data_IF_332266143020
#
_entry.id   IF_332266143020
#
_cell.length_a   1.000
_cell.length_b   1.000
_cell.length_c   1.000
_cell.angle_alpha   90.00
_cell.angle_beta   90.00
_cell.angle_gamma   90.00
#
_symmetry.space_group_name_H-M   'P 1'
#
loop_
_entity.id
_entity.type
_entity.pdbx_description
1 polymer ?
#
# COMPACT_ATOMS: atom_id res chain seq x y z
N UNK A 1 -7.37 -76.17 14.07
CA UNK A 1 -6.40 -76.39 14.38
C UNK A 1 -5.46 -75.36 15.09
N UNK A 2 -5.42 -75.22 16.07
CA UNK A 2 -4.54 -74.44 16.53
C UNK A 2 -4.38 -72.92 16.26
N UNK A 3 -4.95 -71.72 17.80
CA UNK A 3 -5.02 -71.79 18.39
C UNK A 3 -3.42 -70.94 19.20
N UNK A 4 -3.40 -69.72 19.93
CA UNK A 4 -2.59 -69.53 20.84
C UNK A 4 -1.04 -69.01 20.41
N UNK A 5 -0.49 -68.28 21.15
CA UNK A 5 -0.52 -67.55 22.15
C UNK A 5 0.25 -66.32 22.45
N UNK A 6 0.11 -65.19 23.41
CA UNK A 6 0.80 -64.96 24.22
C UNK A 6 2.14 -63.82 23.85
N UNK A 7 1.87 -62.89 24.13
CA UNK A 7 2.50 -62.19 25.53
C UNK A 7 3.45 -61.59 25.65
N UNK A 8 4.40 -60.14 25.76
CA UNK A 8 5.10 -59.88 27.14
C UNK A 8 5.47 -58.66 26.92
N UNK A 9 4.75 -58.09 28.55
CA UNK A 9 5.56 -57.07 29.41
C UNK A 9 5.98 -55.87 28.29
N UNK A 10 5.41 -54.74 28.89
CA UNK A 10 5.71 -53.81 30.48
C UNK A 10 6.60 -53.69 30.86
N UNK A 11 7.36 -52.88 31.17
CA UNK A 11 8.17 -52.66 32.05
C UNK A 11 8.74 -50.77 31.38
N UNK A 12 8.28 -49.51 32.54
CA UNK A 12 8.40 -49.68 33.88
C UNK A 12 9.35 -48.56 34.17
N UNK A 13 8.79 -47.24 34.25
CA UNK A 13 9.49 -46.57 35.72
C UNK A 13 10.97 -46.10 35.73
N UNK A 14 11.25 -44.60 35.69
CA UNK A 14 11.54 -44.17 36.40
C UNK A 14 12.49 -42.79 36.16
N UNK A 15 11.68 -41.37 36.22
CA UNK A 15 11.92 -40.99 37.35
C UNK A 15 13.33 -40.14 38.14
N UNK A 16 13.06 -39.39 38.37
CA UNK A 16 14.32 -38.25 39.11
C UNK A 16 15.71 -37.86 38.18
N UNK A 17 15.77 -36.71 38.19
CA UNK A 17 16.15 -35.86 39.12
C UNK A 17 17.02 -34.61 39.13
N UNK A 18 16.64 -33.10 39.93
CA UNK A 18 17.45 -32.04 40.00
C UNK A 18 18.30 -31.66 38.76
N UNK A 19 18.31 -30.21 38.68
CA UNK A 19 18.79 -29.24 38.15
C UNK A 19 18.47 -28.07 38.30
N UNK A 20 18.74 -27.09 39.18
CA UNK A 20 19.09 -25.55 38.96
C UNK A 20 18.41 -24.71 38.45
N UNK A 21 18.23 -23.69 39.14
CA UNK A 21 17.66 -22.58 39.12
C UNK A 21 18.61 -22.09 38.20
N UNK A 22 18.17 -20.98 37.03
CA UNK A 22 18.91 -20.17 36.20
C UNK A 22 17.37 -19.07 36.08
N UNK A 23 17.47 -18.17 37.37
CA UNK A 23 16.89 -17.47 36.72
C UNK A 23 17.77 -16.56 35.32
N UNK A 24 17.27 -16.42 33.91
CA UNK A 24 17.77 -15.80 33.22
C UNK A 24 17.29 -14.30 33.28
N UNK A 25 18.24 -13.41 33.81
CA UNK A 25 17.89 -11.98 33.79
C UNK A 25 18.68 -11.67 32.48
N UNK A 26 17.71 -10.48 31.96
CA UNK A 26 18.20 -9.86 30.59
C UNK A 26 18.32 -10.30 29.12
N UNK A 27 17.29 -10.77 28.88
CA UNK A 27 17.42 -10.31 27.63
C UNK A 27 16.03 -9.46 28.07
N UNK A 28 16.44 -7.82 27.47
CA UNK A 28 15.07 -7.12 27.68
C UNK A 28 14.66 -6.79 26.74
N UNK A 29 13.62 -7.78 26.46
CA UNK A 29 12.63 -7.50 25.00
C UNK A 29 12.17 -6.16 25.16
N UNK A 30 13.00 -5.99 23.80
CA UNK A 30 12.73 -4.51 22.94
C UNK A 30 11.05 -4.53 22.81
N UNK A 31 10.45 -3.83 23.67
CA UNK A 31 9.09 -4.21 23.52
C UNK A 31 8.95 -2.85 22.51
N UNK A 32 8.63 -3.23 21.01
CA UNK A 32 8.75 -2.28 19.76
C UNK A 32 7.31 -1.30 20.34
N UNK A 33 7.11 -0.50 20.69
CA UNK A 33 6.32 0.43 21.22
C UNK A 33 5.51 1.36 19.93
N UNK A 34 6.27 1.95 19.25
CA UNK A 34 6.18 2.37 18.07
C UNK A 34 6.28 1.75 16.68
N UNK A 35 5.52 1.30 15.86
CA UNK A 35 5.71 0.79 14.51
C UNK A 35 5.28 1.51 13.31
N UNK A 36 6.29 1.47 12.34
CA UNK A 36 5.89 2.60 11.23
C UNK A 36 5.69 1.49 9.99
N UNK A 37 4.87 1.46 9.11
CA UNK A 37 4.60 1.08 7.91
C UNK A 37 4.34 2.07 6.79
N UNK A 38 4.04 1.38 5.31
CA UNK A 38 3.71 2.52 4.34
C UNK A 38 3.73 1.30 3.41
N UNK A 39 2.82 1.65 2.54
CA UNK A 39 1.84 1.57 1.04
C UNK A 39 1.92 2.57 0.43
N UNK A 40 1.94 1.79 -1.07
CA UNK A 40 1.88 3.12 -1.90
C UNK A 40 -0.01 2.97 -2.28
N UNK A 41 -0.06 3.91 -2.50
CA UNK A 41 -1.53 4.48 -2.88
C UNK A 41 -2.25 3.55 -4.20
N UNK A 42 -1.47 3.76 -5.51
CA UNK A 42 -1.54 3.50 -6.35
C UNK A 42 -1.13 2.18 -6.52
N UNK A 43 -1.91 0.76 -6.54
CA UNK A 43 -1.85 -0.58 -6.54
C UNK A 43 -1.69 -0.86 -7.91
N UNK A 44 -0.07 -1.25 -8.43
CA UNK A 44 0.44 -1.57 -9.23
C UNK A 44 1.31 -2.85 -9.38
N UNK A 45 1.71 -3.49 -10.36
CA UNK A 45 2.91 -3.98 -10.45
C UNK A 45 4.70 -3.87 -10.60
N UNK A 46 4.24 -2.86 -10.59
CA UNK A 46 5.66 -1.76 -10.69
C UNK A 46 5.52 -0.20 -10.40
N UNK A 47 5.98 0.34 -9.26
CA UNK A 47 5.97 2.21 -9.02
C UNK A 47 7.17 2.74 -9.94
N UNK A 48 6.83 2.98 -11.34
CA UNK A 48 7.81 3.73 -12.12
C UNK A 48 6.83 5.15 -12.16
N UNK A 49 5.53 5.56 -11.42
CA UNK A 49 5.58 7.56 -11.40
C UNK A 49 6.75 7.71 -10.69
N UNK A 50 7.07 9.15 -11.80
CA UNK A 50 7.96 10.12 -10.86
C UNK A 50 7.46 10.61 -9.76
N UNK A 51 6.34 10.73 -9.13
CA UNK A 51 5.69 10.86 -8.24
C UNK A 51 4.67 10.09 -7.52
N UNK A 52 5.36 9.35 -6.61
CA UNK A 52 4.77 8.24 -5.81
C UNK A 52 3.45 8.23 -4.84
N UNK A 53 2.57 8.77 -4.31
CA UNK A 53 1.81 8.74 -3.36
C UNK A 53 1.86 7.95 -2.53
N UNK A 54 2.16 7.59 -1.32
CA UNK A 54 2.77 7.01 -0.50
C UNK A 54 1.97 6.97 1.19
N UNK A 55 0.87 5.97 1.39
CA UNK A 55 0.86 6.40 2.95
C UNK A 55 1.39 5.60 4.02
N UNK A 56 1.66 6.43 5.19
CA UNK A 56 2.58 6.20 5.88
C UNK A 56 1.85 5.76 7.06
N UNK A 57 2.03 4.88 7.87
CA UNK A 57 1.17 4.73 9.25
C UNK A 57 2.13 4.38 10.30
N UNK A 58 1.78 5.25 11.19
CA UNK A 58 3.06 5.29 12.24
C UNK A 58 1.79 4.66 14.12
N UNK A 59 1.85 4.13 14.42
CA UNK A 59 1.44 3.67 15.61
C UNK A 59 1.99 3.82 17.35
N UNK A 60 1.52 3.69 18.15
CA UNK A 60 2.17 4.15 19.42
C UNK A 60 1.01 3.14 20.29
N UNK A 61 1.08 1.67 20.27
CA UNK A 61 0.26 1.31 20.87
C UNK A 61 0.49 1.16 22.40
N UNK A 62 1.89 0.52 22.87
CA UNK A 62 2.27 -0.02 24.08
C UNK A 62 2.65 1.31 24.76
N UNK A 63 3.67 2.26 23.99
CA UNK A 63 4.53 3.34 24.48
C UNK A 63 3.66 4.57 25.62
N UNK A 64 4.90 5.73 25.54
CA UNK A 64 4.42 6.76 26.45
C UNK A 64 4.07 7.38 25.27
N UNK A 65 3.75 8.60 25.58
CA UNK A 65 3.39 9.97 24.69
C UNK A 65 4.90 10.03 24.14
N UNK A 66 4.71 10.17 22.83
CA UNK A 66 5.60 10.67 22.21
C UNK A 66 5.93 11.38 21.19
N UNK A 67 6.84 12.07 20.59
CA UNK A 67 7.15 13.80 19.53
C UNK A 67 8.23 13.19 18.68
N UNK A 68 8.40 13.56 17.42
CA UNK A 68 9.43 13.20 16.65
C UNK A 68 9.32 13.84 14.90
N UNK A 69 9.82 13.43 14.10
CA UNK A 69 9.59 13.67 13.39
C UNK A 69 9.51 12.71 11.90
N UNK A 70 8.42 12.65 11.13
CA UNK A 70 9.08 11.86 9.86
C UNK A 70 9.75 12.45 9.02
N UNK A 71 10.12 11.62 8.48
CA UNK A 71 11.23 12.42 7.78
C UNK A 71 11.19 11.05 6.23
N UNK A 72 10.97 11.43 4.99
CA UNK A 72 11.72 11.30 4.15
C UNK A 72 13.04 11.14 3.07
N UNK A 73 13.70 11.12 3.49
CA UNK A 73 14.82 11.36 2.16
C UNK A 73 15.36 10.48 1.44
N UNK A 74 15.35 11.18 0.08
CA UNK A 74 16.20 10.73 -1.25
C UNK A 74 17.64 11.20 -1.26
N UNK A 75 18.36 10.87 -2.38
CA UNK A 75 19.24 12.25 -3.30
C UNK A 75 18.64 13.40 -3.50
N UNK A 76 17.35 13.34 -3.86
CA UNK A 76 16.99 14.91 -4.92
C UNK A 76 15.72 14.90 -3.54
N UNK A 77 15.36 14.66 -2.54
CA UNK A 77 14.12 15.33 -1.88
C UNK A 77 14.21 14.77 -0.37
N UNK A 78 13.99 15.41 0.32
CA UNK A 78 13.78 15.49 1.95
C UNK A 78 12.62 16.58 2.06
N UNK A 79 11.59 15.19 2.58
CA UNK A 79 9.88 16.10 3.33
C UNK A 79 10.19 15.28 4.67
N UNK A 80 9.73 16.71 5.55
CA UNK A 80 9.98 16.79 7.16
C UNK A 80 8.66 16.40 7.80
N UNK A 81 8.07 16.04 8.28
CA UNK A 81 6.81 16.58 9.19
C UNK A 81 6.96 16.33 10.98
N UNK A 82 7.10 17.12 11.13
CA UNK A 82 6.63 17.01 13.04
C UNK A 82 5.63 16.18 13.27
N UNK A 83 5.24 15.87 13.99
CA UNK A 83 4.67 14.35 14.72
C UNK A 83 4.23 13.94 16.25
N UNK A 84 3.33 14.62 16.52
CA UNK A 84 3.36 13.97 18.14
C UNK A 84 2.32 12.95 17.92
N UNK A 85 2.35 11.74 18.81
CA UNK A 85 1.94 10.40 18.37
C UNK A 85 1.99 10.08 20.38
N UNK A 86 0.39 10.40 20.91
CA UNK A 86 0.28 9.88 22.21
C UNK A 86 0.20 8.50 22.07
N UNK A 87 -0.07 8.12 23.32
CA UNK A 87 0.01 6.61 23.80
C UNK A 87 -1.66 6.06 23.10
N UNK A 88 -2.10 4.52 22.97
CA UNK A 88 -2.87 3.94 22.07
C UNK A 88 -3.16 4.87 20.72
N UNK A 89 -2.43 5.94 20.48
CA UNK A 89 -2.45 6.47 18.73
C UNK A 89 -1.75 5.95 17.59
N UNK A 90 -2.93 6.20 16.57
CA UNK A 90 -2.39 5.62 15.22
C UNK A 90 -2.39 6.82 14.08
N UNK A 91 -1.56 7.17 13.34
CA UNK A 91 -1.53 8.49 12.58
C UNK A 91 -1.26 8.37 11.29
N UNK A 92 -2.23 8.49 10.00
CA UNK A 92 -1.51 7.98 8.86
C UNK A 92 -1.26 9.35 8.31
N UNK A 93 -0.15 9.13 7.20
CA UNK A 93 -0.09 10.87 6.55
C UNK A 93 0.49 10.07 5.08
N UNK A 94 -0.36 11.26 4.12
CA UNK A 94 0.17 10.97 2.66
C UNK A 94 1.56 11.89 1.96
N UNK A 95 1.91 11.35 2.06
CA UNK A 95 3.54 11.90 1.21
C UNK A 95 3.65 11.22 -0.13
N UNK A 96 4.00 12.47 -1.33
CA UNK A 96 4.13 12.52 -2.38
C UNK A 96 5.71 12.28 -2.51
N UNK A 97 6.11 11.00 -2.85
CA UNK A 97 7.47 11.09 -2.63
C UNK A 97 8.09 10.98 -4.06
N UNK A 98 9.20 11.47 -4.72
CA UNK A 98 9.65 11.46 -5.83
C UNK A 98 10.69 10.54 -6.23
N UNK A 99 10.50 10.09 -7.45
CA UNK A 99 11.34 8.56 -7.63
C UNK A 99 12.50 9.20 -8.87
N UNK A 100 12.66 10.66 -9.08
CA UNK A 100 13.36 11.42 -10.10
C UNK A 100 14.54 11.35 -9.07
N UNK A 101 15.94 10.93 -10.34
CA UNK A 101 17.22 10.89 -9.91
C UNK A 101 17.64 9.20 -9.44
N UNK A 102 16.82 8.30 -9.99
CA UNK A 102 17.19 7.13 -9.88
C UNK A 102 17.02 6.40 -8.08
N UNK A 103 16.48 7.48 -7.42
CA UNK A 103 17.11 7.32 -5.57
C UNK A 103 15.62 6.41 -5.05
N UNK A 104 15.85 5.19 -5.29
CA UNK A 104 15.88 4.75 -3.86
C UNK A 104 15.83 5.65 -2.52
N UNK A 105 14.62 5.60 -1.39
CA UNK A 105 14.68 6.97 -0.28
C UNK A 105 14.33 6.02 1.05
N UNK A 106 14.66 6.60 1.95
CA UNK A 106 14.57 6.30 3.29
C UNK A 106 13.33 6.54 4.03
N UNK A 107 12.42 6.10 4.53
CA UNK A 107 10.87 6.69 5.39
C UNK A 107 12.20 6.23 6.88
N UNK A 108 12.04 7.36 7.35
CA UNK A 108 12.64 7.63 9.06
C UNK A 108 11.78 7.93 10.25
N UNK A 109 11.14 7.74 10.94
CA UNK A 109 10.45 8.44 12.28
C UNK A 109 11.46 8.65 13.47
N UNK A 110 11.75 9.84 13.34
CA UNK A 110 13.09 10.57 14.55
C UNK A 110 12.56 11.08 16.06
N UNK A 111 12.53 10.05 16.70
CA UNK A 111 12.32 10.46 18.09
C UNK A 111 13.19 10.34 19.48
N UNK A 112 13.06 11.25 20.50
CA UNK A 112 13.83 10.84 21.73
C UNK A 112 13.79 9.35 22.15
N UNK A 113 12.47 8.52 21.70
CA UNK A 113 12.12 7.29 22.53
C UNK A 113 13.03 6.31 21.21
N UNK A 114 13.12 6.11 19.75
CA UNK A 114 12.82 5.50 19.05
C UNK A 114 13.41 6.24 17.67
N UNK A 115 14.19 5.62 16.30
CA UNK A 115 14.22 6.07 15.49
C UNK A 115 14.10 4.87 13.81
N UNK A 116 12.85 4.35 13.81
CA UNK A 116 12.41 3.05 13.06
C UNK A 116 13.10 3.74 11.96
N UNK A 117 13.08 2.79 10.82
CA UNK A 117 13.44 3.24 9.35
C UNK A 117 13.45 2.22 9.03
N UNK A 118 12.72 1.87 7.46
CA UNK A 118 12.35 1.47 6.34
C UNK A 118 12.95 2.15 4.84
N UNK A 119 13.71 1.37 3.92
CA UNK A 119 14.00 1.62 3.01
C UNK A 119 12.77 1.30 2.07
N UNK A 120 12.20 2.43 1.11
CA UNK A 120 11.72 2.28 -0.16
C UNK A 120 12.23 2.56 -1.35
N UNK A 121 12.77 0.71 -2.46
CA UNK A 121 12.79 1.33 -3.35
C UNK A 121 12.21 1.61 -4.45
N UNK A 122 12.27 2.98 -5.33
CA UNK A 122 11.75 3.03 -6.17
C UNK A 122 12.44 2.90 -7.69
N UNK A 123 11.21 2.00 -8.55
CA UNK A 123 11.81 1.56 -9.25
C UNK A 123 11.54 2.76 -10.23
N UNK A 124 12.22 3.48 -11.02
CA UNK A 124 12.65 4.41 -12.02
C UNK A 124 13.14 3.78 -13.56
N UNK A 125 12.18 3.24 -13.70
CA UNK A 125 12.19 2.89 -15.74
C UNK A 125 11.85 4.04 -16.52
N UNK A 126 12.88 4.77 -16.67
CA UNK A 126 12.21 5.75 -18.03
C UNK A 126 12.10 4.88 -19.36
N UNK A 127 10.96 4.48 -19.53
CA UNK A 127 10.18 3.84 -20.45
C UNK A 127 9.88 5.07 -21.52
N UNK A 128 10.28 5.35 -22.71
CA UNK A 128 8.97 5.98 -23.58
C UNK A 128 8.17 5.13 -24.14
N UNK A 129 6.58 6.03 -24.36
CA UNK A 129 5.87 5.37 -25.10
C UNK A 129 4.63 4.54 -24.01
N UNK A 130 4.49 5.29 -22.70
CA UNK A 130 3.36 4.52 -22.20
C UNK A 130 2.62 5.93 -21.52
N UNK A 131 1.04 4.87 -21.58
CA UNK A 131 0.24 5.97 -21.24
C UNK A 131 -0.25 5.52 -19.63
N UNK A 132 -0.32 6.13 -19.28
CA UNK A 132 -0.45 5.97 -16.84
C UNK A 132 -2.38 6.20 -17.42
N UNK A 133 -2.45 5.06 -16.65
CA UNK A 133 -4.20 5.17 -16.09
C UNK A 133 -4.44 4.87 -15.02
N UNK A 134 -4.80 6.17 -14.18
CA UNK A 134 -5.63 5.67 -12.83
C UNK A 134 -6.85 5.18 -13.23
N UNK A 135 -7.12 3.92 -12.46
CA UNK A 135 -8.74 3.51 -12.08
C UNK A 135 -8.64 3.49 -10.90
N UNK A 136 -10.09 4.13 -10.88
CA UNK A 136 -10.47 4.24 -9.32
C UNK A 136 -11.82 3.63 -9.02
N UNK A 137 -11.92 2.22 -8.65
CA UNK A 137 -12.94 1.43 -8.83
C UNK A 137 -12.85 0.51 -7.35
N UNK A 138 -13.79 0.29 -6.80
CA UNK A 138 -14.21 -1.25 -5.28
C UNK A 138 -13.84 -2.34 -6.97
N UNK A 139 -13.98 -2.45 -8.15
CA UNK A 139 -14.07 -3.62 -9.02
C UNK A 139 -13.03 -3.53 -9.54
N UNK A 140 -12.00 -4.40 -9.54
CA UNK A 140 -11.24 -4.54 -10.55
C UNK A 140 -11.41 -5.53 -11.83
N UNK A 141 -10.72 -4.50 -12.87
CA UNK A 141 -11.20 -5.04 -14.08
C UNK A 141 -11.98 -4.85 -14.95
N UNK A 142 -12.86 -3.31 -14.71
CA UNK A 142 -13.58 -2.75 -15.76
C UNK A 142 -13.14 -2.13 -16.87
N UNK A 143 -11.85 -1.78 -16.50
CA UNK A 143 -11.32 -0.93 -17.89
C UNK A 143 -11.07 -2.11 -19.14
N UNK A 144 -10.19 -2.92 -18.42
CA UNK A 144 -9.90 -4.54 -19.34
C UNK A 144 -10.55 -4.37 -20.85
N UNK A 145 -12.02 -4.18 -20.51
CA UNK A 145 -13.23 -4.34 -21.57
C UNK A 145 -12.41 -3.31 -22.53
N UNK A 146 -12.30 -2.32 -22.30
CA UNK A 146 -12.29 -1.08 -23.61
C UNK A 146 -10.97 -0.67 -23.97
N UNK A 147 -10.12 -2.20 -23.83
CA UNK A 147 -8.63 -2.01 -24.09
C UNK A 147 -9.23 -3.32 -25.30
N UNK A 148 -10.03 -3.52 -25.98
CA UNK A 148 -10.04 -4.65 -26.87
C UNK A 148 -9.69 -3.66 -27.87
N UNK A 149 -8.40 -4.47 -28.71
CA UNK A 149 -7.61 -3.98 -29.92
C UNK A 149 -8.26 -3.77 -31.10
N UNK A 150 -8.24 -2.33 -32.27
CA UNK A 150 -8.82 -2.35 -33.44
C UNK A 150 -9.02 -3.66 -33.92
N UNK A 151 -9.66 -4.83 -34.15
CA UNK A 151 -10.18 -5.66 -34.72
C UNK A 151 -8.40 -6.71 -34.67
N UNK A 152 -8.67 -7.85 -35.62
CA UNK A 152 -7.96 -9.11 -35.57
C UNK A 152 -6.67 -8.40 -36.39
N UNK A 153 -5.20 -8.00 -36.25
CA UNK A 153 -4.41 -7.97 -36.67
C UNK A 153 -3.71 -6.62 -36.91
N UNK A 154 -4.14 -5.42 -36.18
CA UNK A 154 -3.64 -4.33 -35.66
C UNK A 154 -3.36 -4.21 -34.17
N UNK A 155 -2.09 -5.15 -33.56
CA UNK A 155 -2.00 -4.42 -32.10
C UNK A 155 -1.45 -3.00 -32.28
N UNK A 156 -1.95 -2.15 -31.48
CA UNK A 156 -1.02 -0.85 -31.14
C UNK A 156 0.14 -1.24 -30.68
N UNK A 157 1.17 -1.46 -31.57
CA UNK A 157 2.60 -2.25 -31.06
C UNK A 157 3.36 -1.02 -30.34
N UNK A 158 3.27 -0.05 -30.22
CA UNK A 158 3.97 1.05 -29.98
C UNK A 158 3.23 1.95 -28.82
N UNK A 159 2.28 1.55 -28.18
CA UNK A 159 1.67 2.18 -27.13
C UNK A 159 1.38 1.30 -26.06
N UNK A 160 2.11 1.33 -24.94
CA UNK A 160 2.08 0.49 -23.74
C UNK A 160 0.85 1.29 -23.35
N UNK A 161 -0.25 0.60 -22.06
CA UNK A 161 -0.87 1.16 -21.50
C UNK A 161 -0.63 0.20 -19.69
N UNK A 162 -0.57 1.55 -18.83
CA UNK A 162 -0.42 0.83 -17.60
C UNK A 162 -1.26 1.05 -16.33
N UNK A 163 -1.38 0.20 -15.89
CA UNK A 163 -2.58 0.68 -15.12
C UNK A 163 -2.24 0.51 -13.50
N UNK A 164 -3.01 1.63 -12.91
CA UNK A 164 -2.71 2.31 -11.62
C UNK A 164 -4.38 1.83 -10.95
N UNK A 165 -4.24 0.88 -9.86
CA UNK A 165 -5.69 0.83 -9.27
C UNK A 165 -5.36 1.31 -8.59
N UNK A 166 -6.86 1.93 -7.71
CA UNK A 166 -6.95 2.33 -6.15
C UNK A 166 -8.61 2.05 -5.94
N UNK A 167 -9.23 2.07 -4.85
CA UNK A 167 -9.97 1.77 -4.40
C UNK A 167 -10.66 3.71 -3.82
N UNK A 168 -11.88 3.68 -4.11
CA UNK A 168 -12.56 5.24 -3.49
C UNK A 168 -12.60 4.88 -2.18
N UNK A 169 -11.87 6.14 -1.29
CA UNK A 169 -11.90 6.39 -0.21
C UNK A 169 -10.25 6.37 0.44
N UNK A 170 -9.64 5.71 -0.85
CA UNK A 170 -8.22 5.09 -1.11
C UNK A 170 -7.33 5.93 -1.94
N UNK A 171 -8.30 6.99 -2.76
CA UNK A 171 -7.20 7.54 -3.82
C UNK A 171 -6.59 9.09 -3.63
N UNK A 172 -5.04 9.21 -3.75
CA UNK A 172 -4.28 10.01 -3.45
C UNK A 172 -5.35 11.36 -3.10
N UNK A 173 -5.42 12.07 -2.05
CA UNK A 173 -6.19 13.75 -1.47
C UNK A 173 -5.39 14.91 -2.14
N UNK A 174 -4.91 14.54 -2.50
CA UNK A 174 -3.65 16.15 -3.59
C UNK A 174 -3.50 15.41 -5.29
N UNK A 175 -3.77 16.68 -5.49
CA UNK A 175 -3.74 16.59 -7.10
C UNK A 175 -2.26 16.25 -7.96
N UNK A 176 -0.90 16.65 -7.19
CA UNK A 176 0.05 16.07 -7.28
C UNK A 176 0.45 14.54 -7.29
N UNK A 177 -0.22 13.89 -6.69
CA UNK A 177 -0.45 12.44 -6.62
C UNK A 177 -1.10 11.59 -7.95
N UNK A 178 -1.75 12.91 -9.11
CA UNK A 178 -2.28 12.12 -10.20
C UNK A 178 -1.16 12.70 -10.78
N UNK A 179 0.16 13.42 -10.94
CA UNK A 179 0.53 14.37 -12.06
C UNK A 179 1.33 13.36 -12.84
N UNK A 180 1.52 12.20 -12.83
CA UNK A 180 2.29 11.07 -14.36
C UNK A 180 0.56 10.50 -14.47
N UNK A 181 -0.19 10.54 -14.40
CA UNK A 181 -1.68 9.96 -15.14
C UNK A 181 -1.92 10.84 -16.17
N UNK A 182 -1.88 10.00 -17.55
CA UNK A 182 -2.79 10.37 -18.29
C UNK A 182 -4.24 10.55 -18.50
N UNK A 183 -4.69 10.02 -17.97
CA UNK A 183 -5.73 9.37 -18.04
C UNK A 183 -6.55 8.97 -16.62
N UNK A 184 -8.20 9.22 -16.03
CA UNK A 184 -8.40 8.86 -14.59
C UNK A 184 -9.47 8.24 -15.14
N UNK A 185 -9.98 7.27 -14.90
CA UNK A 185 -11.25 6.14 -15.03
C UNK A 185 -11.77 6.59 -13.76
N UNK A 186 -13.28 6.43 -13.96
CA UNK A 186 -13.88 6.51 -12.04
C UNK A 186 -14.99 5.17 -13.10
N UNK A 187 -14.63 4.50 -11.82
CA UNK A 187 -15.56 2.80 -11.83
C UNK A 187 -16.70 3.08 -11.23
N UNK A 188 -16.82 1.53 -10.82
CA UNK A 188 -17.76 1.46 -9.92
C UNK A 188 -17.50 1.55 -8.36
N UNK A 189 -18.42 2.38 -7.55
CA UNK A 189 -18.24 2.53 -6.15
C UNK A 189 -17.93 3.75 -5.80
N UNK A 190 -16.85 5.15 -7.28
CA UNK A 190 -16.49 6.32 -7.50
C UNK A 190 -17.09 7.22 -6.96
N UNK A 191 -18.54 7.08 -6.49
CA UNK A 191 -19.82 8.23 -6.19
C UNK A 191 -19.21 7.85 -4.63
N UNK A 192 -18.23 6.85 -4.00
CA UNK A 192 -17.67 7.34 -2.68
C UNK A 192 -16.75 8.10 -2.57
N UNK A 193 -16.46 8.45 -3.62
CA UNK A 193 -14.95 9.52 -3.10
C UNK A 193 -15.37 10.81 -2.32
N UNK A 194 -14.12 11.22 -1.26
CA UNK A 194 -14.45 12.13 -0.35
C UNK A 194 -13.87 13.12 -1.21
N UNK A 195 -14.76 14.48 -0.41
CA UNK A 195 -14.37 15.97 -1.09
C UNK A 195 -12.89 16.06 -1.83
N UNK A 196 -11.80 15.77 -0.60
CA UNK A 196 -10.55 16.12 -0.45
C UNK A 196 -9.82 15.06 -1.95
N UNK A 197 -10.36 13.70 -2.28
CA UNK A 197 -10.17 13.11 -3.50
C UNK A 197 -10.66 13.87 -4.63
N UNK A 198 -11.99 14.20 -4.73
CA UNK A 198 -12.83 15.25 -5.49
C UNK A 198 -11.93 15.40 -6.25
N UNK A 199 -11.63 16.60 -5.38
CA UNK A 199 -10.56 18.35 -5.46
C UNK A 199 -9.36 17.61 -6.43
N UNK A 200 -8.64 16.61 -5.59
CA UNK A 200 -7.55 15.76 -6.29
C UNK A 200 -7.39 16.10 -7.48
N UNK A 201 -8.93 15.15 -8.20
CA UNK A 201 -8.98 14.68 -8.71
C UNK A 201 -9.24 15.99 -10.63
N UNK A 202 -9.82 16.75 -9.70
CA UNK A 202 -10.37 18.14 -10.67
C UNK A 202 -8.91 18.75 -11.01
N UNK A 203 -7.55 18.78 -9.68
CA UNK A 203 -6.62 19.86 -10.03
C UNK A 203 -6.21 18.93 -10.93
N UNK A 204 -6.16 17.17 -10.94
CA UNK A 204 -5.61 17.05 -12.15
C UNK A 204 -6.20 16.84 -13.44
N UNK A 205 -7.19 17.18 -13.42
CA UNK A 205 -8.10 17.23 -14.71
C UNK A 205 -7.82 18.97 -15.44
N UNK A 206 -7.49 19.51 -14.48
CA UNK A 206 -7.47 20.98 -15.05
C UNK A 206 -5.98 21.12 -15.40
N UNK A 207 -4.87 20.28 -14.88
CA UNK A 207 -3.61 20.11 -15.09
C UNK A 207 -3.26 19.15 -16.53
N UNK A 208 -4.13 19.07 -17.21
CA UNK A 208 -4.09 17.65 -17.87
C UNK A 208 -4.30 16.98 -18.33
N UNK A 209 -4.60 15.90 -17.18
CA UNK A 209 -5.35 14.50 -17.27
C UNK A 209 -6.93 14.49 -17.92
N UNK A 210 -7.10 13.56 -18.30
CA UNK A 210 -8.20 13.23 -18.99
C UNK A 210 -9.12 11.91 -17.99
N UNK A 211 -10.38 12.66 -17.56
CA UNK A 211 -11.24 12.18 -16.98
C UNK A 211 -12.34 11.59 -17.88
N UNK A 212 -12.47 10.02 -17.81
CA UNK A 212 -13.87 9.22 -17.60
C UNK A 212 -14.06 8.73 -16.94
N UNK A 213 -15.91 8.80 -16.93
CA UNK A 213 -16.50 8.65 -16.03
C UNK A 213 -17.26 7.08 -16.91
N UNK A 214 -16.57 5.70 -16.38
CA UNK A 214 -17.46 4.54 -17.01
C UNK A 214 -18.68 4.26 -16.04
N UNK A 215 -19.91 4.78 -16.98
CA UNK A 215 -21.34 5.10 -16.41
C UNK A 215 -21.73 3.49 -16.31
N UNK A 216 -22.04 3.15 -15.02
CA UNK A 216 -22.08 1.34 -14.63
C UNK A 216 -22.52 1.12 -13.65
N UNK A 217 -24.03 2.56 -13.47
CA UNK A 217 -24.88 1.90 -12.42
C UNK A 217 -26.64 2.72 -13.22
N UNK A 218 -26.77 1.77 -14.33
CA UNK A 218 -27.56 2.30 -15.12
C UNK A 218 -27.80 0.90 -15.76
N UNK A 219 -27.38 -0.12 -15.05
CA UNK A 219 -28.44 -1.43 -15.64
C UNK A 219 -29.68 -1.55 -14.84
N UNK A 220 -30.48 -1.53 -15.17
CA UNK A 220 -31.78 -1.08 -15.04
C UNK A 220 -32.04 -2.32 -13.54
N UNK A 221 -32.14 -1.57 -12.22
CA UNK A 221 -32.26 -2.32 -11.25
C UNK A 221 -34.14 -2.56 -11.41
N UNK A 222 -34.74 -2.35 -12.76
CA UNK A 222 -36.07 -2.86 -13.16
C UNK A 222 -35.40 -4.18 -14.60
N UNK A 223 -34.89 -4.84 -14.62
CA UNK A 223 -35.38 -5.89 -15.35
C UNK A 223 -35.89 -7.26 -14.47
N UNK A 224 -37.48 -6.68 -14.08
CA UNK A 224 -38.07 -7.38 -13.44
C UNK A 224 -38.85 -8.38 -14.73
N UNK A 225 -38.33 -9.69 -14.62
CA UNK A 225 -38.81 -10.40 -15.95
C UNK A 225 -40.34 -10.96 -15.35
N UNK A 226 -41.35 -10.07 -14.50
CA UNK A 226 -42.77 -10.22 -14.04
C UNK A 226 -43.28 -9.68 -15.27
#
# INVERSE_FOLDING_TARGET
>A
MRAKQFLVRACGLAASLMGLAALSFAQENDLKFVDMGYEFTWKTTSPELRINPVRVRLTNELGKDDAGFLTWTSPTQKIVIPVQLPKGSEKIFELNISSQGWGDGNLSYDSPARTPYIPISLYSGNRPNKWNVAIISDSPGGFLDIRQSDGPGKAWSDLEFKDFYVKPGEAPTKSIGYADMDFIFLGEGAERLSDAEVNAIKGATLSGSRLFFMGGAGKPIFSDVR
#
